data_IF_302438104584
#
_entry.id   IF_302438104584
#
_cell.length_a   1.000
_cell.length_b   1.000
_cell.length_c   1.000
_cell.angle_alpha   90.00
_cell.angle_beta   90.00
_cell.angle_gamma   90.00
#
_symmetry.space_group_name_H-M   'P 1'
#
loop_
_entity.id
_entity.type
_entity.pdbx_description
1 polymer ?
#
# COMPACT_ATOMS: atom_id res chain seq x y z
N UNK A 1 -29.09 11.87 -20.88
CA UNK A 1 -27.81 12.14 -20.15
C UNK A 1 -27.26 11.73 -19.67
N UNK A 2 -26.54 11.11 -18.29
CA UNK A 2 -26.33 10.46 -17.26
C UNK A 2 -25.40 11.55 -16.83
N UNK A 3 -26.15 12.05 -15.51
CA UNK A 3 -25.79 12.90 -14.31
C UNK A 3 -24.32 12.06 -13.91
N UNK A 4 -23.06 13.69 -14.19
CA UNK A 4 -22.25 13.68 -13.64
C UNK A 4 -22.00 12.69 -12.22
N UNK A 5 -23.08 13.50 -11.41
CA UNK A 5 -23.05 12.70 -9.82
C UNK A 5 -23.66 11.45 -9.69
N UNK A 6 -24.42 11.32 -11.23
CA UNK A 6 -24.96 9.10 -10.94
C UNK A 6 -23.56 8.63 -10.96
N UNK A 7 -22.60 9.05 -12.16
CA UNK A 7 -21.38 8.04 -12.49
C UNK A 7 -20.71 7.72 -11.31
N UNK A 8 -20.59 9.34 -10.66
CA UNK A 8 -19.39 9.54 -9.24
C UNK A 8 -19.90 8.25 -8.20
N UNK A 9 -21.43 8.36 -8.38
CA UNK A 9 -21.97 7.55 -6.91
C UNK A 9 -21.59 5.98 -7.53
N UNK A 10 -21.50 5.63 -8.92
CA UNK A 10 -21.54 4.18 -8.92
C UNK A 10 -19.88 3.74 -9.20
N UNK A 11 -19.49 4.69 -9.62
CA UNK A 11 -17.63 4.38 -9.54
C UNK A 11 -16.80 4.39 -8.06
N UNK A 12 -17.66 5.22 -7.03
CA UNK A 12 -17.00 5.32 -5.87
C UNK A 12 -17.68 3.71 -5.10
N UNK A 13 -18.79 4.09 -5.00
CA UNK A 13 -19.51 2.17 -4.79
C UNK A 13 -18.48 1.16 -5.21
N UNK A 14 -18.72 1.48 -7.24
CA UNK A 14 -17.08 0.20 -7.18
C UNK A 14 -16.22 -0.15 -6.45
N UNK A 15 -15.63 0.94 -6.43
CA UNK A 15 -14.08 1.31 -5.76
C UNK A 15 -14.02 0.65 -4.62
N UNK A 16 -14.84 1.40 -3.50
CA UNK A 16 -14.95 1.55 -2.23
C UNK A 16 -15.25 -0.20 -1.56
N UNK A 17 -16.15 -1.04 -3.06
CA UNK A 17 -16.49 -2.35 -2.79
C UNK A 17 -15.31 -3.18 -3.12
N UNK A 18 -14.15 -2.87 -4.41
CA UNK A 18 -13.19 -3.58 -4.77
C UNK A 18 -11.77 -3.39 -3.39
N UNK A 19 -12.02 -2.27 -2.79
CA UNK A 19 -10.80 -2.44 -1.22
C UNK A 19 -11.34 -3.40 -0.15
N UNK A 20 -12.39 -4.26 -0.42
CA UNK A 20 -12.64 -5.38 0.62
C UNK A 20 -11.94 -6.21 0.26
N UNK A 21 -11.80 -6.25 -1.01
CA UNK A 21 -11.60 -8.09 -1.86
C UNK A 21 -9.84 -8.86 -1.92
N UNK A 22 -9.18 -7.72 -1.40
CA UNK A 22 -7.69 -8.07 -0.75
C UNK A 22 -8.13 -8.64 0.25
N UNK A 23 -8.59 -8.47 1.38
CA UNK A 23 -8.72 -8.98 2.66
C UNK A 23 -9.42 -10.63 2.22
N UNK A 24 -10.08 -10.74 1.40
CA UNK A 24 -11.47 -11.95 1.51
C UNK A 24 -10.74 -12.87 1.09
N UNK A 25 -9.42 -12.36 -0.19
CA UNK A 25 -8.92 -13.06 -0.84
C UNK A 25 -7.89 -13.70 0.30
N UNK A 26 -7.38 -12.80 0.79
CA UNK A 26 -6.55 -13.74 2.21
C UNK A 26 -7.33 -14.47 2.94
N UNK A 27 -8.43 -14.21 3.60
CA UNK A 27 -9.16 -15.35 4.12
C UNK A 27 -9.23 -16.41 3.28
N UNK A 28 -10.17 -16.24 2.30
CA UNK A 28 -10.49 -17.66 1.48
C UNK A 28 -9.08 -18.43 1.15
N UNK A 29 -8.21 -17.86 0.58
CA UNK A 29 -6.87 -18.66 0.44
C UNK A 29 -6.01 -19.15 1.62
N UNK A 30 -6.43 -18.41 2.64
CA UNK A 30 -5.92 -19.20 3.64
C UNK A 30 -4.27 -18.64 3.71
N UNK A 31 -3.72 -17.33 3.21
CA UNK A 31 -2.68 -16.35 2.86
C UNK A 31 -2.23 -15.89 4.75
N UNK A 32 -2.93 -15.81 5.26
CA UNK A 32 -2.09 -15.55 6.74
C UNK A 32 -0.90 -15.13 7.55
N UNK A 33 -0.50 -16.88 7.10
CA UNK A 33 1.10 -17.02 7.22
C UNK A 33 1.70 -16.20 6.22
N UNK A 34 1.51 -15.84 5.00
CA UNK A 34 2.24 -14.78 4.38
C UNK A 34 2.09 -13.57 4.52
N UNK A 35 3.26 -12.99 5.56
CA UNK A 35 2.49 -11.68 6.30
C UNK A 35 2.70 -10.64 5.23
N UNK A 36 3.83 -10.32 4.42
CA UNK A 36 3.90 -9.20 3.24
C UNK A 36 2.22 -9.05 2.20
N UNK A 37 1.38 -10.20 2.02
CA UNK A 37 -0.19 -10.45 2.01
C UNK A 37 -0.76 -10.10 2.66
N UNK A 38 -0.97 -10.18 3.51
CA UNK A 38 -1.30 -10.38 4.55
C UNK A 38 -1.75 -8.95 4.96
N UNK A 39 -0.67 -8.16 5.34
CA UNK A 39 0.13 -6.07 5.26
C UNK A 39 -0.76 -5.84 4.49
N UNK A 40 -0.98 -6.02 3.17
CA UNK A 40 -0.96 -5.06 2.17
C UNK A 40 -2.90 -4.96 1.93
N UNK A 41 -3.53 -6.67 2.24
CA UNK A 41 -4.78 -6.96 2.69
C UNK A 41 -5.54 -5.86 3.58
N UNK A 42 -4.48 -5.92 4.57
CA UNK A 42 -4.85 -4.59 5.54
C UNK A 42 -4.67 -3.79 5.59
N UNK A 43 -3.87 -3.37 4.75
CA UNK A 43 -3.72 -1.89 4.23
C UNK A 43 -5.32 -1.35 3.33
N UNK A 44 -5.40 -2.37 2.43
CA UNK A 44 -6.84 -1.53 1.79
C UNK A 44 -7.86 -2.01 2.59
N UNK A 45 -7.92 -2.67 3.56
CA UNK A 45 -9.04 -3.06 4.11
C UNK A 45 -9.06 -1.66 4.85
N UNK A 46 -8.21 -0.94 5.19
CA UNK A 46 -8.39 0.30 6.42
C UNK A 46 -8.82 1.48 5.21
N UNK A 47 -7.98 1.48 3.95
CA UNK A 47 -8.43 2.18 3.13
C UNK A 47 -10.05 2.50 2.62
N UNK A 48 -10.50 1.33 2.42
CA UNK A 48 -12.26 0.85 2.39
C UNK A 48 -12.55 1.39 3.41
N UNK A 49 -12.21 0.67 4.53
CA UNK A 49 -13.27 1.26 6.16
C UNK A 49 -12.52 3.03 6.11
N UNK A 50 -11.87 3.57 5.36
CA UNK A 50 -11.43 5.31 5.58
C UNK A 50 -12.40 5.66 4.38
N UNK A 51 -13.03 5.12 2.96
CA UNK A 51 -13.52 5.53 1.91
C UNK A 51 -15.22 5.54 2.48
N UNK A 52 -15.57 4.60 3.38
CA UNK A 52 -16.99 4.48 3.39
C UNK A 52 -17.35 6.09 4.71
N UNK A 53 -16.17 6.74 5.28
CA UNK A 53 -16.48 7.72 5.90
C UNK A 53 -17.45 8.99 5.16
N UNK A 54 -16.90 8.83 3.78
CA UNK A 54 -17.61 10.27 3.13
C UNK A 54 -19.09 9.13 2.66
N UNK A 55 -19.67 8.01 3.27
CA UNK A 55 -21.06 8.43 3.24
C UNK A 55 -21.85 8.11 4.73
N UNK A 56 -21.04 8.98 5.28
CA UNK A 56 -21.18 9.36 7.37
C UNK A 56 -21.97 10.12 7.28
N UNK A 57 -22.29 10.89 6.51
CA UNK A 57 -23.07 12.41 6.42
C UNK A 57 -22.28 12.91 7.64
N UNK A 58 -20.87 13.09 7.88
CA UNK A 58 -20.28 13.92 8.77
C UNK A 58 -20.50 15.29 8.79
N UNK A 59 -20.03 16.35 9.54
CA UNK A 59 -19.82 17.58 9.89
C UNK A 59 -18.54 17.99 8.83
N UNK A 60 -18.86 19.03 8.23
CA UNK A 60 -17.96 19.95 7.44
C UNK A 60 -16.42 19.41 8.08
N UNK A 61 -16.66 20.47 9.13
CA UNK A 61 -15.24 19.90 9.81
C UNK A 61 -15.07 18.91 10.62
N UNK A 62 -15.66 18.15 11.05
CA UNK A 62 -15.40 16.56 11.04
C UNK A 62 -14.58 16.23 9.74
N UNK A 63 -15.40 16.11 8.95
CA UNK A 63 -14.70 15.51 7.54
C UNK A 63 -13.41 16.06 6.89
N UNK A 64 -12.87 17.36 7.47
CA UNK A 64 -11.67 17.66 7.36
C UNK A 64 -10.77 17.42 8.02
N UNK A 65 -10.36 17.26 9.32
CA UNK A 65 -9.67 16.77 10.30
C UNK A 65 -9.64 15.33 9.69
N UNK A 66 -10.90 14.69 9.60
CA UNK A 66 -10.44 13.23 9.44
C UNK A 66 -10.02 13.00 7.64
N UNK A 67 -9.83 13.61 6.77
CA UNK A 67 -9.11 13.77 5.56
C UNK A 67 -7.56 13.74 5.93
N UNK A 68 -7.45 15.23 7.04
CA UNK A 68 -6.23 15.16 7.33
C UNK A 68 -5.23 14.35 8.05
N UNK A 69 -5.98 13.37 8.99
CA UNK A 69 -5.55 12.45 9.95
C UNK A 69 -5.11 11.23 9.01
N UNK A 70 -6.56 10.86 8.09
CA UNK A 70 -5.84 9.74 6.80
C UNK A 70 -5.01 10.07 6.03
N UNK A 71 -4.88 11.08 5.15
CA UNK A 71 -3.62 11.63 4.47
C UNK A 71 -2.40 11.43 5.21
N UNK A 72 -2.29 11.88 6.62
CA UNK A 72 -1.13 12.36 7.37
C UNK A 72 -0.41 10.62 7.67
N UNK A 73 -1.68 9.86 8.23
CA UNK A 73 -1.50 8.19 8.31
C UNK A 73 -0.96 7.63 7.13
N UNK A 74 -1.28 7.86 5.74
CA UNK A 74 -1.45 6.47 5.24
C UNK A 74 -0.33 6.54 4.33
N UNK A 75 0.88 7.34 3.87
CA UNK A 75 2.16 6.83 3.27
C UNK A 75 2.68 6.47 4.67
N UNK A 76 3.10 7.32 5.90
CA UNK A 76 3.44 6.52 6.83
C UNK A 76 3.35 4.96 7.14
N UNK A 77 1.90 4.56 7.16
CA UNK A 77 1.61 3.18 7.23
C UNK A 77 2.14 2.27 6.13
N UNK A 78 2.32 2.62 4.52
CA UNK A 78 2.53 1.72 3.68
C UNK A 78 4.19 1.38 3.65
N UNK A 79 4.85 2.88 3.96
CA UNK A 79 6.47 3.10 4.58
C UNK A 79 6.70 1.35 5.38
N UNK A 80 5.96 1.39 6.69
CA UNK A 80 6.09 0.49 7.68
C UNK A 80 5.76 -0.79 6.83
N UNK A 81 4.68 -1.28 5.94
CA UNK A 81 4.86 -2.47 5.47
C UNK A 81 5.65 -3.00 4.50
N UNK A 82 6.34 -1.90 3.89
CA UNK A 82 8.19 -2.29 3.04
C UNK A 82 8.61 -2.29 4.18
N UNK A 83 8.53 -1.73 5.27
CA UNK A 83 9.51 -2.59 6.63
C UNK A 83 9.85 -3.84 7.02
N UNK A 84 8.76 -4.84 6.64
CA UNK A 84 8.23 -5.85 7.35
C UNK A 84 8.74 -6.74 5.58
N UNK A 85 7.76 -6.21 4.86
CA UNK A 85 7.63 -7.31 3.42
C UNK A 85 9.20 -7.25 2.24
N UNK A 86 9.92 -5.97 2.65
CA UNK A 86 11.31 -6.15 1.64
C UNK A 86 12.08 -6.92 2.15
N UNK A 87 12.72 -7.31 1.03
CA UNK A 87 13.76 -8.07 1.60
C UNK A 87 15.32 -7.67 1.36
N UNK A 88 15.30 -6.58 0.84
CA UNK A 88 16.47 -5.40 1.54
C UNK A 88 16.71 -5.15 2.35
N UNK A 89 17.97 -5.57 3.38
CA UNK A 89 18.12 -4.49 4.43
C UNK A 89 18.48 -3.15 4.34
N UNK A 90 19.08 -2.48 3.19
CA UNK A 90 18.75 -1.16 3.23
C UNK A 90 17.39 -0.36 3.10
N UNK A 91 16.49 -0.98 2.38
CA UNK A 91 14.93 -0.50 2.19
C UNK A 91 14.31 -0.74 3.53
N UNK A 92 14.60 -1.68 4.22
CA UNK A 92 14.06 -1.61 5.81
C UNK A 92 14.60 -0.80 6.39
N UNK A 93 16.08 -0.66 6.77
CA UNK A 93 16.36 0.54 7.47
C UNK A 93 16.09 2.20 6.88
N UNK A 94 16.10 1.93 5.76
CA UNK A 94 14.95 3.57 5.36
C UNK A 94 13.37 3.44 6.10
N UNK A 95 12.97 2.90 5.47
CA UNK A 95 11.48 2.66 5.46
C UNK A 95 11.33 2.81 6.96
N UNK A 96 11.90 2.02 7.89
CA UNK A 96 11.43 2.01 9.54
C UNK A 96 11.83 3.14 10.34
N UNK A 97 12.85 4.20 9.60
CA UNK A 97 13.33 5.40 9.97
C UNK A 97 12.41 6.78 9.58
N UNK A 98 12.19 6.30 8.23
CA UNK A 98 11.42 7.70 7.04
C UNK A 98 10.05 7.47 7.65
N UNK A 99 9.31 6.36 8.12
CA UNK A 99 7.86 6.52 8.74
C UNK A 99 7.44 7.04 9.61
N UNK A 100 8.50 7.03 10.77
CA UNK A 100 7.70 7.87 12.01
C UNK A 100 8.30 9.14 11.92
N UNK A 101 9.16 9.38 11.00
CA UNK A 101 10.00 10.79 11.08
C UNK A 101 8.89 11.62 9.82
N UNK A 102 8.64 11.11 9.07
CA UNK A 102 7.47 11.48 8.24
C UNK A 102 5.81 11.86 8.95
N UNK A 103 5.21 10.83 9.67
CA UNK A 103 4.72 11.13 10.51
C UNK A 103 4.54 12.20 11.49
N UNK A 104 6.16 12.56 12.35
CA UNK A 104 6.39 13.43 13.29
C UNK A 104 6.17 14.78 12.28
N UNK A 105 6.76 14.82 11.52
CA UNK A 105 6.62 16.42 10.23
C UNK A 105 5.46 16.45 10.13
N UNK A 106 4.47 15.41 9.72
CA UNK A 106 3.33 15.89 9.43
C UNK A 106 2.54 16.36 10.90
N UNK A 107 2.42 16.05 11.47
CA UNK A 107 2.21 16.13 13.27
C UNK A 107 2.56 17.36 13.72
N UNK A 108 3.79 18.04 13.66
CA UNK A 108 4.38 19.42 13.57
C UNK A 108 3.93 20.35 12.55
N UNK A 109 4.18 19.72 11.37
CA UNK A 109 3.43 20.84 10.62
C UNK A 109 1.62 21.30 10.78
N UNK A 110 0.84 20.08 11.00
CA UNK A 110 -0.29 20.34 11.66
C UNK A 110 -0.89 21.17 13.21
N UNK A 111 0.35 21.30 14.11
CA UNK A 111 0.20 22.01 14.90
C UNK A 111 0.42 23.34 14.73
N UNK A 112 1.51 23.51 13.59
CA UNK A 112 1.78 25.24 13.63
C UNK A 112 0.66 25.69 12.95
N UNK A 113 0.32 25.01 11.52
CA UNK A 113 -0.53 25.35 10.65
C UNK A 113 -2.40 25.31 10.29
N UNK A 114 -2.16 23.98 11.41
CA UNK A 114 -3.66 23.95 12.04
C UNK A 114 -4.09 22.81 11.17
N UNK A 115 -5.46 22.11 11.72
CA UNK A 115 -5.34 20.61 11.29
C UNK A 115 -6.47 20.76 10.39
N UNK A 116 -6.42 21.40 8.80
CA UNK A 116 -7.52 21.54 7.82
C UNK A 116 -6.16 20.84 6.73
N UNK A 117 -6.93 21.30 5.86
CA UNK A 117 -6.46 20.18 4.40
C UNK A 117 -5.22 21.50 3.82
N UNK A 118 -5.16 22.41 3.76
CA UNK A 118 -4.26 23.38 3.38
C UNK A 118 -2.79 22.96 4.11
N UNK A 119 -3.16 22.98 5.15
CA UNK A 119 -1.54 22.15 6.14
C UNK A 119 -0.87 21.51 5.53
N UNK A 120 -2.05 20.16 4.38
CA UNK A 120 -0.90 19.25 3.80
C UNK A 120 -0.30 19.10 2.34
N UNK A 121 -0.50 20.93 2.17
CA UNK A 121 0.15 21.06 0.81
C UNK A 121 1.63 21.29 0.51
N UNK A 122 2.36 21.18 1.96
CA UNK A 122 3.72 21.38 1.58
C UNK A 122 4.85 20.39 2.15
N UNK A 123 3.30 19.04 2.61
CA UNK A 123 4.17 17.77 3.56
C UNK A 123 3.83 17.05 2.28
N UNK A 124 2.40 16.55 1.66
CA UNK A 124 1.80 15.41 1.28
C UNK A 124 2.96 15.18 -0.07
N UNK A 125 3.28 16.39 -0.41
CA UNK A 125 4.42 16.24 -2.05
C UNK A 125 5.52 15.85 -1.53
N UNK A 126 6.39 15.76 -1.09
CA UNK A 126 7.40 15.17 -0.23
C UNK A 126 7.22 13.98 0.17
N UNK A 127 6.16 13.57 0.96
CA UNK A 127 6.03 12.21 1.45
C UNK A 127 5.20 11.35 0.32
N UNK A 128 4.54 12.06 -0.82
CA UNK A 128 4.29 11.25 -2.26
C UNK A 128 5.31 10.58 -2.88
N UNK A 129 6.50 11.25 -2.96
CA UNK A 129 7.63 11.32 -3.80
C UNK A 129 8.20 10.35 -3.22
N UNK A 130 8.70 10.36 -1.90
CA UNK A 130 9.07 9.20 -0.85
C UNK A 130 8.75 8.16 -1.26
N UNK A 131 7.38 7.52 -1.20
CA UNK A 131 6.66 6.05 -1.00
C UNK A 131 6.86 6.03 -2.54
N UNK A 132 6.85 6.61 -3.54
CA UNK A 132 6.69 6.27 -5.24
C UNK A 132 8.23 5.72 -5.32
N UNK A 133 9.16 6.23 -4.37
CA UNK A 133 10.79 6.18 -4.77
C UNK A 133 10.87 4.84 -4.15
N UNK A 134 10.38 4.40 -3.05
CA UNK A 134 10.44 3.31 -2.09
C UNK A 134 10.13 2.10 -3.01
N UNK A 135 8.48 2.19 -4.12
CA UNK A 135 7.89 1.37 -4.52
C UNK A 135 9.26 1.32 -5.80
N UNK A 136 9.24 2.16 -6.54
CA UNK A 136 9.93 1.53 -7.27
C UNK A 136 11.19 1.26 -7.24
N UNK A 137 12.02 1.34 -6.34
CA UNK A 137 13.44 0.77 -5.57
C UNK A 137 12.56 -1.19 -5.53
N UNK A 138 11.81 -0.71 -5.12
CA UNK A 138 11.24 -2.43 -4.33
C UNK A 138 10.94 -3.30 -5.92
N UNK A 139 10.24 -2.74 -6.72
CA UNK A 139 10.39 -3.42 -7.93
C UNK A 139 11.53 -3.32 -8.92
N UNK A 140 12.30 -2.43 -8.63
CA UNK A 140 13.56 -3.11 -9.40
C UNK A 140 14.44 -4.01 -8.59
N UNK A 141 14.51 -3.93 -7.28
CA UNK A 141 15.18 -5.18 -6.32
C UNK A 141 14.53 -6.57 -6.59
N UNK A 142 13.00 -6.46 -7.23
CA UNK A 142 12.45 -8.22 -7.06
C UNK A 142 12.34 -8.12 -8.95
N UNK A 143 12.62 -7.20 -9.73
CA UNK A 143 12.75 -7.66 -11.25
C UNK A 143 14.53 -8.24 -11.58
N UNK A 144 15.55 -7.79 -10.69
CA UNK A 144 16.70 -8.25 -10.75
C UNK A 144 17.14 -9.71 -10.09
N UNK A 145 15.69 -10.36 -9.67
CA UNK A 145 15.94 -11.65 -9.48
C UNK A 145 15.58 -12.78 -10.89
N UNK A 146 16.96 -13.31 -10.68
CA UNK A 146 17.04 -14.54 -11.87
C UNK A 146 15.72 -15.24 -11.94
N UNK A 147 15.00 -15.47 -11.05
CA UNK A 147 14.03 -16.40 -10.93
C UNK A 147 12.76 -15.59 -10.16
N UNK A 148 11.64 -15.45 -10.94
CA UNK A 148 10.76 -14.84 -10.38
C UNK A 148 10.15 -16.10 -9.83
N UNK A 149 9.75 -16.34 -8.31
CA UNK A 149 9.07 -16.93 -7.41
C UNK A 149 7.57 -16.54 -7.47
N UNK A 150 6.64 -17.58 -7.38
CA UNK A 150 5.29 -17.14 -7.09
C UNK A 150 4.67 -15.71 -6.02
N UNK A 151 5.25 -15.98 -4.92
CA UNK A 151 5.34 -15.01 -4.46
C UNK A 151 5.91 -13.59 -4.47
N UNK A 152 7.00 -13.84 -4.96
CA UNK A 152 7.69 -12.33 -6.38
C UNK A 152 6.64 -11.48 -7.05
N UNK A 153 6.88 -12.67 -8.14
CA UNK A 153 5.40 -12.06 -8.83
C UNK A 153 4.16 -11.68 -8.37
N UNK A 154 3.31 -12.55 -7.00
CA UNK A 154 2.14 -11.66 -6.39
C UNK A 154 2.72 -10.40 -6.09
N UNK A 155 3.91 -10.11 -5.03
CA UNK A 155 4.29 -8.90 -4.86
C UNK A 155 4.22 -7.79 -5.80
N UNK A 156 5.38 -7.79 -7.03
CA UNK A 156 5.68 -7.08 -8.34
C UNK A 156 4.15 -6.45 -8.29
N UNK A 157 2.84 -7.41 -8.60
CA UNK A 157 1.85 -7.08 -9.15
C UNK A 157 1.28 -5.62 -8.38
N UNK A 158 1.21 -6.03 -6.97
CA UNK A 158 0.94 -5.37 -5.49
C UNK A 158 1.85 -4.38 -6.00
N UNK A 159 2.84 -4.52 -5.86
CA UNK A 159 3.99 -2.98 -6.06
C UNK A 159 3.17 -2.01 -7.32
N UNK A 160 3.29 -3.20 -8.38
CA UNK A 160 2.71 -2.02 -9.43
C UNK A 160 1.56 -1.42 -9.31
N UNK A 161 0.46 -1.86 -8.75
CA UNK A 161 -0.93 -1.49 -8.76
C UNK A 161 -0.79 -0.15 -7.16
N UNK A 162 0.18 -0.09 -6.34
CA UNK A 162 0.75 0.64 -5.31
C UNK A 162 1.05 1.77 -6.39
N UNK A 163 2.33 1.48 -7.32
CA UNK A 163 2.81 2.64 -8.07
C UNK A 163 1.60 3.66 -9.04
N UNK A 164 0.69 2.56 -9.52
CA UNK A 164 -0.28 2.93 -10.36
C UNK A 164 -1.43 4.26 -9.21
N UNK A 165 -1.42 3.73 -7.89
CA UNK A 165 -2.25 4.83 -7.31
C UNK A 165 -1.57 5.75 -6.82
N UNK A 166 -0.70 5.94 -6.44
CA UNK A 166 0.58 6.96 -5.88
C UNK A 166 0.89 7.82 -6.72
N UNK A 167 1.25 7.02 -7.86
CA UNK A 167 1.33 8.06 -9.10
C UNK A 167 0.25 9.24 -9.36
N UNK A 168 -1.39 8.41 -9.17
CA UNK A 168 -2.66 9.41 -9.45
C UNK A 168 -2.17 10.30 -8.25
N UNK A 169 -1.86 9.74 -7.14
CA UNK A 169 -1.99 10.66 -6.49
C UNK A 169 -1.44 12.47 -6.65
N UNK A 170 0.02 11.59 -6.78
CA UNK A 170 0.76 12.92 -7.39
C UNK A 170 0.06 13.36 -8.78
N UNK A 171 -0.75 13.29 -9.51
CA UNK A 171 -1.06 14.07 -10.23
C UNK A 171 -2.57 14.95 -9.32
N UNK A 172 -3.20 14.24 -9.01
CA UNK A 172 -4.45 15.04 -8.56
C UNK A 172 -3.49 16.20 -7.10
N UNK A 173 -2.62 15.51 -6.26
CA UNK A 173 -2.07 16.44 -5.88
C UNK A 173 -1.51 17.73 -6.46
N UNK A 174 -1.03 17.87 -7.46
CA UNK A 174 -0.99 18.76 -8.75
C UNK A 174 -2.11 19.66 -9.11
N UNK A 175 -2.76 18.77 -9.27
CA UNK A 175 -4.08 19.58 -9.67
C UNK A 175 -4.78 20.77 -8.49
N UNK A 176 -4.56 19.78 -7.28
CA UNK A 176 -5.08 20.97 -6.16
C UNK A 176 -4.60 21.81 -5.14
N UNK A 177 -2.90 21.42 -5.68
CA UNK A 177 -2.68 22.79 -5.14
C UNK A 177 -1.59 24.14 -6.29
N UNK A 178 -1.40 23.22 -7.25
CA UNK A 178 -0.37 24.25 -8.36
C UNK A 178 -0.87 24.45 -8.92
N UNK A 179 -2.29 23.99 -9.24
CA UNK A 179 -3.18 24.24 -11.04
C UNK A 179 -4.52 24.29 -10.21
N UNK A 180 -4.83 25.43 -9.00
CA UNK A 180 -6.10 25.26 -8.50
C UNK A 180 -7.00 26.45 -9.06
N UNK A 181 -8.25 25.70 -9.80
CA UNK A 181 -9.63 26.22 -10.44
C UNK A 181 -9.52 25.47 -11.55
N UNK A 182 -8.81 24.51 -12.20
CA UNK A 182 -8.92 23.65 -13.64
C UNK A 182 -9.78 23.04 -12.88
N UNK A 183 -9.55 21.89 -11.85
CA UNK A 183 -10.63 20.75 -11.63
C UNK A 183 -11.29 21.05 -10.46
N UNK A 184 -12.55 20.64 -10.33
CA UNK A 184 -13.28 20.63 -8.60
C UNK A 184 -12.43 18.99 -8.39
N UNK A 185 -13.39 19.31 -6.84
CA UNK A 185 -12.74 18.13 -5.89
C UNK A 185 -13.76 16.68 -6.58
N UNK A 186 -15.08 17.24 -6.65
CA UNK A 186 -15.44 16.28 -7.08
C UNK A 186 -14.81 15.33 -8.68
N UNK A 187 -14.16 16.17 -9.34
CA UNK A 187 -13.42 15.66 -10.47
C UNK A 187 -11.84 14.89 -9.99
N UNK A 188 -11.41 15.32 -9.43
CA UNK A 188 -10.05 14.46 -8.14
C UNK A 188 -10.35 13.29 -7.77
N UNK A 189 -11.60 12.91 -6.52
CA UNK A 189 -12.42 11.96 -6.48
C UNK A 189 -12.94 11.36 -7.35
N UNK A 190 -13.07 11.78 -8.44
CA UNK A 190 -13.40 10.55 -9.42
C UNK A 190 -12.42 10.19 -10.07
N UNK A 191 -11.50 10.79 -10.50
CA UNK A 191 -9.48 10.41 -11.23
C UNK A 191 -9.28 9.18 -9.91
N UNK A 192 -9.78 9.34 -9.28
CA UNK A 192 -8.76 8.78 -7.59
C UNK A 192 -9.62 7.41 -8.01
N UNK A 193 -10.96 7.09 -7.68
CA UNK A 193 -11.97 6.08 -7.69
C UNK A 193 -11.47 5.26 -9.10
N UNK A 194 -11.86 6.02 -9.95
CA UNK A 194 -11.21 4.93 -11.34
C UNK A 194 -9.69 4.60 -11.41
N UNK A 195 -9.00 5.31 -10.87
CA UNK A 195 -7.30 4.61 -10.86
C UNK A 195 -7.55 3.78 -10.12
N UNK A 196 -8.07 3.12 -8.70
CA UNK A 196 -8.30 2.25 -7.84
C UNK A 196 -9.18 1.30 -9.04
N UNK A 197 -10.40 1.21 -9.57
CA UNK A 197 -10.93 0.27 -10.20
C UNK A 197 -9.74 -0.56 -11.21
N UNK A 198 -8.41 0.50 -11.61
CA UNK A 198 -7.73 -0.54 -12.64
C UNK A 198 -6.42 -0.94 -11.39
N UNK A 199 -6.30 -0.04 -10.45
CA UNK A 199 -5.26 -0.59 -9.33
C UNK A 199 -5.51 -1.71 -8.69
N UNK A 200 -6.83 -2.28 -8.11
CA UNK A 200 -7.31 -2.97 -7.30
C UNK A 200 -7.07 -4.61 -7.80
N UNK A 201 -7.65 -4.60 -9.52
CA UNK A 201 -8.20 -5.74 -9.80
C UNK A 201 -6.83 -6.46 -9.99
N UNK A 202 -5.50 -5.82 -10.33
CA UNK A 202 -3.88 -5.73 -11.19
C UNK A 202 -3.44 -6.33 -9.17
N UNK A 203 -3.48 -5.82 -8.26
CA UNK A 203 -3.49 -6.05 -7.07
C UNK A 203 -4.16 -7.23 -6.28
N UNK A 204 -5.02 -7.52 -6.93
CA UNK A 204 -6.07 -8.38 -6.46
C UNK A 204 -5.71 -9.69 -6.93
N UNK A 205 -5.12 -9.99 -8.81
CA UNK A 205 -4.06 -11.07 -9.42
C UNK A 205 -3.00 -11.15 -8.80
N UNK A 206 -2.77 -10.57 -7.66
CA UNK A 206 -1.05 -10.68 -7.18
C UNK A 206 -1.47 -11.87 -6.01
N UNK A 207 -2.52 -11.60 -5.25
CA UNK A 207 -2.77 -12.53 -4.12
C UNK A 207 -3.05 -14.14 -5.29
N UNK A 208 -3.98 -13.94 -5.88
CA UNK A 208 -4.43 -15.02 -6.92
C UNK A 208 -2.88 -16.24 -7.95
N UNK A 209 -1.86 -15.36 -7.49
CA UNK A 209 -0.83 -16.55 -7.83
C UNK A 209 -0.57 -17.69 -6.96
N UNK A 210 -0.06 -18.78 -7.73
CA UNK A 210 0.19 -19.93 -7.36
C UNK A 210 1.59 -19.83 -6.26
N UNK A 211 1.48 -21.10 -5.43
CA UNK A 211 2.61 -21.32 -4.67
C UNK A 211 3.52 -20.18 -3.74
N UNK A 212 2.56 -19.20 -3.42
CA UNK A 212 2.46 -17.82 -1.98
C UNK A 212 2.57 -18.70 -0.69
N UNK A 213 2.07 -19.76 -0.84
CA UNK A 213 2.51 -20.44 0.49
C UNK A 213 3.81 -20.59 0.66
N UNK A 214 4.02 -20.09 2.07
CA UNK A 214 5.66 -20.32 2.63
C UNK A 214 5.63 -22.19 2.87
N UNK A 215 6.75 -22.72 2.47
CA UNK A 215 6.82 -24.20 2.70
C UNK A 215 6.60 -24.65 4.78
N UNK A 216 6.25 -25.43 5.36
CA UNK A 216 6.20 -25.21 6.91
C UNK A 216 7.63 -25.27 7.52
N UNK A 217 7.97 -24.24 7.85
CA UNK A 217 9.55 -23.96 8.76
C UNK A 217 10.31 -25.37 9.26
N UNK A 218 9.96 -26.44 9.11
CA UNK A 218 10.29 -27.72 8.90
C UNK A 218 10.97 -28.46 7.66
N UNK A 219 10.71 -27.62 6.65
CA UNK A 219 11.34 -28.06 5.32
C UNK A 219 12.67 -27.09 4.86
N UNK A 220 12.83 -26.00 5.15
CA UNK A 220 13.59 -24.93 5.49
C UNK A 220 14.63 -25.33 6.25
N UNK A 221 14.84 -25.73 7.42
CA UNK A 221 15.37 -26.61 8.52
C UNK A 221 16.64 -27.48 8.04
N UNK A 222 15.84 -28.68 7.38
CA UNK A 222 15.85 -29.73 6.27
C UNK A 222 17.20 -29.06 5.16
N UNK A 223 16.79 -28.13 4.82
CA UNK A 223 17.35 -27.89 3.32
C UNK A 223 18.83 -26.93 3.95
N UNK A 224 18.85 -26.21 5.21
CA UNK A 224 20.21 -25.63 5.36
C UNK A 224 21.05 -26.81 6.31
N UNK A 225 20.81 -27.74 6.66
CA UNK A 225 21.40 -28.77 7.15
C UNK A 225 21.78 -30.03 6.44
N UNK A 226 21.74 -29.95 4.76
CA UNK A 226 22.08 -31.35 4.14
C UNK A 226 23.25 -32.00 4.85
N UNK A 227 24.08 -31.78 5.42
CA UNK A 227 25.40 -32.31 5.43
C UNK A 227 25.83 -32.92 6.94
N UNK A 228 25.18 -32.43 7.88
CA UNK A 228 24.76 -32.61 10.00
C UNK A 228 24.37 -33.98 9.73
N UNK A 229 23.96 -35.19 8.77
CA UNK A 229 23.57 -36.88 9.42
C UNK A 229 24.99 -37.29 7.90
N UNK A 230 25.75 -37.72 8.91
CA UNK A 230 27.13 -39.12 8.24
C UNK A 230 28.16 -38.56 8.65
N UNK A 231 28.83 -38.36 10.20
CA UNK A 231 30.26 -38.96 10.31
C UNK A 231 29.84 -40.24 10.87
N UNK A 232 30.08 -41.28 10.07
CA UNK A 232 30.14 -42.63 10.91
C UNK A 232 30.85 -42.49 12.45
N UNK A 233 30.17 -43.49 13.66
CA UNK A 233 31.46 -43.78 14.21
C UNK A 233 32.43 -44.77 14.13
N UNK A 234 33.34 -44.81 12.97
CA UNK A 234 34.12 -45.27 12.67
C UNK A 234 35.44 -44.56 12.76
N UNK A 235 36.13 -44.59 13.96
CA UNK A 235 37.33 -44.43 14.07
C UNK A 235 37.62 -43.76 15.46
N UNK A 236 37.56 -45.08 16.43
CA UNK A 236 38.38 -44.90 17.77
C UNK A 236 39.06 -46.43 17.26
N UNK A 237 40.58 -46.66 16.94
CA UNK A 237 41.63 -47.02 17.48
C UNK A 237 42.71 -46.47 17.68
#
# INVERSE_FOLDING_TARGET
MISKSIIYQIVSVLAVGLYFVPMLVVLMKKLWSAVPFRLFALYWLICALANLVEYMHLSPRALDLYTVIYNMLDIPIVLTIFSFSSSSPVVKKFTRIVAPALLAISIVNCIIRGFNTDSLEYVLGGELLIVLSVIVWEIILKLQKIKLTGPVKGLLLIYAALFFEYGTFVVIYIFDYFLPGTSTTTDNFLVYYLSSLVALPVAISGFFIKGIKTPPQSAVDRMEHPFSRSIPDYVQI
#
